data_IF_003945655647
#
_entry.id   IF_003945655647
#
_cell.length_a   1.000
_cell.length_b   1.000
_cell.length_c   1.000
_cell.angle_alpha   90.00
_cell.angle_beta   90.00
_cell.angle_gamma   90.00
#
_symmetry.space_group_name_H-M   'P 1'
#
loop_
_entity.id
_entity.type
_entity.pdbx_description
1 polymer ?
#
# COMPACT_ATOMS: atom_id res chain seq x y z
N UNK A 1 23.87 9.07 23.41
CA UNK A 1 24.77 8.97 22.36
C UNK A 1 24.81 8.26 21.08
N UNK A 2 23.76 7.11 21.34
CA UNK A 2 23.68 5.98 19.90
C UNK A 2 22.32 6.97 19.28
N UNK A 3 21.41 7.69 20.07
CA UNK A 3 20.34 8.56 19.38
C UNK A 3 20.94 9.87 18.95
N UNK A 4 21.83 10.45 18.55
CA UNK A 4 22.59 11.15 18.10
C UNK A 4 23.26 10.96 16.94
N UNK A 5 24.14 9.98 16.99
CA UNK A 5 24.71 9.35 16.11
C UNK A 5 23.88 9.14 14.71
N UNK A 6 22.90 8.20 15.37
CA UNK A 6 21.55 8.06 13.98
C UNK A 6 21.25 9.51 13.35
N UNK A 7 20.71 10.28 13.93
CA UNK A 7 20.64 11.61 13.58
C UNK A 7 21.94 12.93 12.63
N UNK A 8 22.80 12.34 13.07
CA UNK A 8 24.32 12.51 12.74
C UNK A 8 24.56 11.56 11.18
N UNK A 9 24.31 10.98 11.16
CA UNK A 9 24.12 9.41 10.26
C UNK A 9 22.98 10.25 9.00
N UNK A 10 22.03 10.22 9.85
CA UNK A 10 20.49 10.74 8.76
C UNK A 10 20.99 12.00 7.53
N UNK A 11 21.60 13.11 8.48
CA UNK A 11 21.82 14.21 8.25
C UNK A 11 23.62 13.97 7.33
N UNK A 12 23.88 13.50 7.43
CA UNK A 12 25.07 13.14 6.23
C UNK A 12 24.67 12.27 4.91
N UNK A 13 23.81 11.51 5.12
CA UNK A 13 22.85 11.05 3.67
C UNK A 13 22.45 12.28 3.15
N UNK A 14 21.47 13.12 3.89
CA UNK A 14 20.47 13.98 3.20
C UNK A 14 21.63 14.72 2.27
N UNK A 15 22.93 15.48 3.19
CA UNK A 15 23.95 16.28 2.23
C UNK A 15 24.27 15.68 1.11
N UNK A 16 24.72 14.12 1.57
CA UNK A 16 25.17 13.66 0.11
C UNK A 16 23.91 13.56 -1.22
N UNK A 17 23.00 13.42 -1.00
CA UNK A 17 21.60 13.78 -1.75
C UNK A 17 21.96 14.83 -2.61
N UNK A 18 22.08 16.35 -1.61
CA UNK A 18 22.13 17.71 -1.79
C UNK A 18 23.66 17.39 -3.48
N UNK A 19 24.09 16.88 -2.99
CA UNK A 19 25.17 17.01 -4.49
C UNK A 19 24.96 15.86 -5.32
N UNK A 20 24.02 14.94 -5.69
CA UNK A 20 23.69 14.30 -6.18
C UNK A 20 22.62 15.04 -7.36
N UNK A 21 22.21 16.01 -6.90
CA UNK A 21 21.79 17.13 -8.37
C UNK A 21 22.58 17.36 -9.28
N UNK A 22 23.56 17.94 -9.24
CA UNK A 22 24.16 18.21 -10.72
C UNK A 22 24.40 17.27 -11.66
N UNK A 23 24.01 15.98 -11.27
CA UNK A 23 23.81 14.87 -12.01
C UNK A 23 22.84 15.05 -13.07
N UNK A 24 23.32 15.43 -14.46
CA UNK A 24 22.31 15.16 -15.95
C UNK A 24 20.79 14.17 -15.68
N UNK A 25 20.09 14.65 -15.27
CA UNK A 25 18.90 13.50 -15.40
C UNK A 25 18.70 12.84 -13.95
N UNK A 26 19.11 13.15 -12.73
CA UNK A 26 18.74 13.00 -11.72
C UNK A 26 17.81 13.75 -10.79
N UNK A 27 16.50 13.19 -10.44
CA UNK A 27 15.50 14.43 -9.84
C UNK A 27 15.09 13.53 -8.22
N UNK A 28 15.11 13.97 -7.38
CA UNK A 28 14.81 13.46 -5.90
C UNK A 28 13.78 14.29 -5.41
N UNK A 29 12.65 13.48 -4.03
CA UNK A 29 11.29 14.47 -3.78
C UNK A 29 11.21 13.15 -2.87
N UNK A 30 10.01 14.04 -2.34
CA UNK A 30 9.13 13.33 -1.28
C UNK A 30 7.51 13.80 -1.67
N UNK A 31 7.28 12.46 -1.31
CA UNK A 31 5.52 11.95 -1.38
C UNK A 31 4.84 12.20 0.09
N UNK A 32 3.67 12.89 -0.09
CA UNK A 32 2.44 12.24 0.24
C UNK A 32 1.09 12.35 -0.21
N UNK A 33 0.53 10.99 -0.19
CA UNK A 33 -0.44 10.89 -0.56
C UNK A 33 -1.67 9.87 -0.36
N UNK A 34 -2.49 10.69 0.29
CA UNK A 34 -4.09 10.00 0.50
C UNK A 34 -4.53 8.96 -0.43
N UNK A 35 -4.71 7.65 0.50
CA UNK A 35 -5.18 6.38 -0.49
C UNK A 35 -6.69 6.33 0.10
N UNK A 36 -7.07 4.98 -0.70
CA UNK A 36 -8.41 4.72 -0.39
C UNK A 36 -8.02 2.91 -1.09
N UNK A 37 -8.18 2.51 -0.47
CA UNK A 37 -7.78 0.94 -0.51
C UNK A 37 -8.85 0.11 -0.73
N UNK A 38 -9.01 -0.99 -1.19
CA UNK A 38 -10.41 -2.09 -0.86
C UNK A 38 -9.34 -3.65 -1.09
N UNK A 39 -9.90 -4.53 -0.10
CA UNK A 39 -9.68 -5.70 -0.44
C UNK A 39 -10.82 -6.65 -1.49
N UNK A 40 -10.73 -7.56 -2.26
CA UNK A 40 -10.79 -8.41 -3.28
C UNK A 40 -10.34 -9.82 -2.83
N UNK A 41 -11.50 -10.71 -3.06
CA UNK A 41 -11.52 -12.32 -2.88
C UNK A 41 -11.79 -12.92 -4.20
N UNK A 42 -10.92 -14.12 -4.10
CA UNK A 42 -11.56 -14.93 -5.67
C UNK A 42 -12.60 -15.89 -4.84
N UNK A 43 -13.14 -15.82 -3.81
CA UNK A 43 -14.51 -16.79 -3.16
C UNK A 43 -15.13 -15.52 -2.96
N UNK A 44 -16.68 -16.83 -3.98
CA UNK A 44 -17.79 -15.52 -3.65
C UNK A 44 -18.68 -16.10 -2.25
N UNK A 45 -18.01 -16.41 -1.46
CA UNK A 45 -18.56 -16.49 -0.24
C UNK A 45 -17.51 -15.43 0.65
N UNK A 46 -16.10 -14.73 0.25
CA UNK A 46 -15.39 -14.20 1.07
C UNK A 46 -15.29 -12.44 0.86
N UNK A 47 -16.20 -11.88 0.57
CA UNK A 47 -16.89 -10.81 -0.12
C UNK A 47 -15.99 -9.56 0.01
N UNK A 48 -14.77 -9.14 -0.77
CA UNK A 48 -14.56 -7.47 -0.29
C UNK A 48 -15.43 -6.91 -0.06
N UNK A 49 -15.83 -5.98 0.97
CA UNK A 49 -16.69 -4.81 1.31
C UNK A 49 -16.18 -3.53 1.63
N UNK A 50 -16.55 -2.35 1.52
CA UNK A 50 -16.47 -1.53 1.99
C UNK A 50 -14.59 -0.98 1.53
N UNK A 51 -14.13 0.14 2.29
CA UNK A 51 -12.58 0.45 1.90
C UNK A 51 -12.11 0.90 2.85
N UNK A 52 -10.68 1.54 2.77
CA UNK A 52 -9.97 2.34 3.80
C UNK A 52 -9.22 3.29 3.69
N UNK A 53 -9.06 4.59 4.38
CA UNK A 53 -8.89 5.15 4.07
C UNK A 53 -6.85 5.50 4.61
N UNK A 54 -6.26 5.77 3.85
CA UNK A 54 -5.01 5.49 4.04
C UNK A 54 -3.62 6.52 3.79
N UNK A 55 -2.88 6.75 3.69
CA UNK A 55 -1.65 7.52 3.50
C UNK A 55 -0.44 6.80 2.92
N UNK A 56 0.16 7.25 1.76
CA UNK A 56 1.44 6.97 1.47
C UNK A 56 2.08 8.10 1.64
N UNK A 57 3.42 7.66 2.60
CA UNK A 57 4.53 8.58 2.62
C UNK A 57 5.83 8.14 2.40
N UNK A 58 6.76 9.22 1.48
CA UNK A 58 8.00 8.62 1.14
C UNK A 58 8.97 9.43 0.34
N UNK A 59 9.65 8.93 0.02
CA UNK A 59 11.15 9.59 -0.61
C UNK A 59 10.94 8.69 -2.36
N UNK A 60 10.89 9.78 -3.35
CA UNK A 60 11.47 9.73 -4.11
C UNK A 60 12.52 9.57 -5.29
N UNK A 61 12.75 8.84 -6.12
CA UNK A 61 13.94 9.01 -7.30
C UNK A 61 13.57 9.10 -8.57
N UNK A 62 13.50 10.08 -9.59
CA UNK A 62 13.58 9.97 -11.00
C UNK A 62 15.11 10.07 -11.46
N UNK A 63 15.13 9.11 -12.59
CA UNK A 63 16.38 8.92 -13.73
C UNK A 63 16.04 9.28 -14.64
N UNK A 64 16.19 10.74 -15.18
CA UNK A 64 16.09 10.60 -16.69
C UNK A 64 17.25 10.23 -17.77
N UNK A 65 16.88 9.22 -18.41
CA UNK A 65 17.70 8.72 -19.68
C UNK A 65 17.10 9.36 -20.70
N UNK A 66 16.12 10.16 -20.76
CA UNK A 66 15.93 10.74 -21.92
C UNK A 66 15.21 11.81 -21.53
N UNK A 67 14.99 12.91 -22.62
CA UNK A 67 14.70 14.41 -22.09
C UNK A 67 12.53 14.29 -21.78
N UNK A 68 12.19 13.34 -21.84
CA UNK A 68 10.58 12.86 -21.63
C UNK A 68 10.53 11.75 -21.07
N UNK A 69 11.33 10.62 -20.37
CA UNK A 69 11.37 9.33 -20.19
C UNK A 69 12.36 9.23 -18.88
N UNK A 70 11.80 8.38 -17.31
CA UNK A 70 12.52 8.61 -16.47
C UNK A 70 12.44 7.10 -16.12
N UNK A 71 13.28 6.08 -15.44
CA UNK A 71 13.06 5.54 -14.39
C UNK A 71 12.75 5.95 -13.06
N UNK A 72 11.75 5.40 -12.82
CA UNK A 72 11.45 5.97 -10.74
C UNK A 72 11.54 5.17 -10.15
N UNK A 73 12.05 5.01 -8.68
CA UNK A 73 12.72 4.76 -7.51
C UNK A 73 12.02 5.14 -6.41
N UNK A 74 12.61 4.40 -5.06
CA UNK A 74 12.14 5.06 -3.97
C UNK A 74 12.10 4.46 -2.63
N UNK A 75 12.12 4.71 -1.43
CA UNK A 75 11.46 4.47 -0.37
C UNK A 75 10.08 4.54 0.45
N UNK A 76 8.90 3.98 0.21
CA UNK A 76 7.74 4.56 1.12
C UNK A 76 7.31 3.73 1.92
N UNK A 77 5.95 4.15 2.74
CA UNK A 77 5.12 3.80 3.84
C UNK A 77 3.91 4.25 3.43
N UNK A 78 3.40 2.89 3.18
CA UNK A 78 2.07 2.69 3.48
C UNK A 78 1.18 2.55 5.03
N UNK A 79 0.26 3.59 5.03
CA UNK A 79 -0.40 3.50 6.47
C UNK A 79 -1.97 2.97 5.71
N UNK A 80 -2.43 2.23 6.92
CA UNK A 80 -3.82 1.97 6.83
C UNK A 80 -4.43 1.27 5.61
N UNK A 81 -3.58 0.55 4.40
CA UNK A 81 -4.16 -0.06 3.60
C UNK A 81 -4.51 -1.29 3.74
N UNK A 82 -5.86 -1.89 2.90
CA UNK A 82 -6.47 -2.98 3.33
C UNK A 82 -7.77 -2.75 2.75
N UNK A 83 -9.23 -3.74 3.50
CA UNK A 83 -10.84 -2.97 3.38
C UNK A 83 -11.00 -4.24 4.02
N UNK A 84 -12.52 -4.59 4.14
CA UNK A 84 -12.94 -5.54 5.40
C UNK A 84 -13.20 -6.53 4.03
N UNK A 85 -13.90 -7.74 4.93
CA UNK A 85 -13.79 -9.10 4.03
C UNK A 85 -15.38 -9.45 4.76
N UNK A 86 -16.49 -9.44 3.93
CA UNK A 86 -17.46 -9.89 4.88
C UNK A 86 -17.80 -11.92 4.98
N UNK A 87 -18.30 -12.39 5.58
CA UNK A 87 -17.64 -13.51 5.67
C UNK A 87 -19.16 -14.45 5.41
N UNK A 88 -19.80 -15.03 4.22
CA UNK A 88 -20.78 -15.90 3.73
C UNK A 88 -20.41 -17.15 4.63
N UNK A 89 -20.03 -17.86 4.64
CA UNK A 89 -19.97 -19.11 4.90
C UNK A 89 -20.74 -19.27 6.72
N UNK A 90 -20.83 -20.12 7.24
CA UNK A 90 -21.60 -20.42 8.88
C UNK A 90 -20.38 -20.12 9.57
N UNK A 91 -19.17 -20.53 9.61
CA UNK A 91 -18.51 -20.00 10.89
C UNK A 91 -17.42 -19.98 9.92
N UNK A 92 -16.42 -18.98 9.81
CA UNK A 92 -14.83 -19.36 9.37
C UNK A 92 -13.68 -18.24 10.96
N UNK A 93 -12.39 -19.06 10.62
CA UNK A 93 -11.77 -18.78 11.03
C UNK A 93 -10.22 -18.37 10.67
N UNK A 94 -10.32 -17.10 9.97
CA UNK A 94 -9.37 -16.07 9.04
C UNK A 94 -7.97 -16.14 9.42
N UNK A 95 -8.03 -15.46 11.09
CA UNK A 95 -6.99 -15.24 11.98
C UNK A 95 -6.52 -16.40 13.10
N UNK A 96 -6.51 -17.64 12.54
CA UNK A 96 -6.73 -18.92 13.54
C UNK A 96 -5.06 -19.19 14.46
N UNK A 97 -4.26 -18.16 13.35
CA UNK A 97 -2.72 -18.69 13.92
C UNK A 97 -2.49 -17.11 15.03
N UNK A 98 -3.17 -16.41 14.57
CA UNK A 98 -2.74 -15.29 15.40
C UNK A 98 -3.04 -14.82 16.61
N UNK A 99 -2.28 -14.33 17.43
CA UNK A 99 -2.77 -14.48 19.18
C UNK A 99 -3.52 -13.29 19.28
N UNK A 100 -5.24 -13.72 19.27
CA UNK A 100 -6.03 -12.36 19.86
C UNK A 100 -6.51 -12.20 20.84
N UNK A 101 -6.87 -11.01 21.21
CA UNK A 101 -7.00 -10.82 22.46
C UNK A 101 -7.59 -11.49 23.59
N UNK A 102 -8.73 -12.71 22.93
CA UNK A 102 -9.34 -13.92 23.52
C UNK A 102 -9.51 -14.55 22.38
N UNK A 103 -9.40 -16.27 22.59
CA UNK A 103 -9.66 -16.91 22.08
C UNK A 103 -10.82 -17.16 21.19
N UNK A 104 -12.19 -16.23 21.66
CA UNK A 104 -13.59 -16.59 21.11
C UNK A 104 -13.70 -16.00 19.59
N UNK A 105 -12.63 -15.01 19.83
CA UNK A 105 -12.41 -14.02 18.08
C UNK A 105 -11.90 -14.36 17.10
N UNK A 106 -11.26 -16.20 17.33
CA UNK A 106 -11.18 -16.70 16.53
C UNK A 106 -11.50 -17.20 15.87
N UNK A 107 -12.95 -17.80 15.85
CA UNK A 107 -13.98 -18.34 14.86
C UNK A 107 -15.61 -16.87 14.89
N UNK A 108 -15.66 -16.78 13.80
CA UNK A 108 -16.77 -15.30 13.27
C UNK A 108 -17.73 -15.99 12.61
N UNK A 109 -18.91 -15.85 13.09
CA UNK A 109 -20.32 -16.42 11.90
C UNK A 109 -20.43 -15.66 11.02
N UNK A 110 -21.57 -16.26 10.14
CA UNK A 110 -22.08 -14.94 9.15
C UNK A 110 -22.06 -14.01 9.46
N UNK A 111 -21.87 -13.22 7.98
CA UNK A 111 -22.09 -12.08 7.88
C UNK A 111 -21.47 -10.97 8.56
N UNK A 112 -20.09 -11.71 9.95
CA UNK A 112 -19.17 -11.17 10.11
C UNK A 112 -18.13 -9.80 9.53
N UNK A 113 -17.73 -9.01 9.60
CA UNK A 113 -17.17 -8.57 8.78
C UNK A 113 -15.30 -8.40 9.58
N UNK A 114 -14.70 -8.86 9.13
CA UNK A 114 -13.50 -9.08 9.22
C UNK A 114 -12.53 -7.36 8.87
N UNK A 115 -11.83 -6.61 9.34
CA UNK A 115 -11.45 -5.41 8.38
C UNK A 115 -9.70 -5.67 8.71
N UNK A 116 -9.11 -5.24 7.58
CA UNK A 116 -7.74 -5.18 7.58
C UNK A 116 -7.35 -4.35 7.59
N UNK A 117 -6.21 -4.22 8.72
CA UNK A 117 -5.76 -2.48 8.54
C UNK A 117 -4.16 -2.75 8.50
N UNK A 118 -2.83 -2.85 7.31
CA UNK A 118 -2.03 -3.23 7.06
C UNK A 118 -1.55 -1.85 6.73
N UNK A 119 0.08 -2.12 7.63
CA UNK A 119 1.44 -1.13 7.10
C UNK A 119 2.06 -1.39 6.13
N UNK A 120 3.22 -1.01 5.31
CA UNK A 120 3.93 -1.44 4.25
C UNK A 120 5.15 -0.62 4.39
N UNK A 121 5.86 -1.22 3.97
CA UNK A 121 7.38 -0.47 3.63
C UNK A 121 7.31 -0.76 2.27
N UNK A 122 7.20 0.17 1.47
CA UNK A 122 7.12 -0.13 -0.43
C UNK A 122 8.69 0.51 -1.29
N UNK A 123 8.61 -0.23 -2.05
CA UNK A 123 10.19 0.12 -2.95
C UNK A 123 9.26 -0.12 -4.25
N UNK A 124 8.72 1.20 -4.87
CA UNK A 124 8.47 0.94 -6.33
C UNK A 124 9.55 1.14 -7.07
N UNK A 125 9.36 0.86 -8.60
CA UNK A 125 9.93 0.97 -9.66
C UNK A 125 9.51 0.81 -10.64
N UNK A 126 9.83 1.65 -12.11
CA UNK A 126 8.55 2.35 -12.84
C UNK A 126 9.33 2.74 -13.93
N UNK A 127 8.17 3.36 -15.13
CA UNK A 127 8.55 4.31 -16.20
C UNK A 127 7.85 5.55 -15.89
N UNK A 128 8.44 6.45 -16.33
CA UNK A 128 7.55 7.96 -16.24
C UNK A 128 8.30 8.08 -18.01
N UNK A 129 6.99 8.87 -18.14
CA UNK A 129 6.79 9.66 -19.38
C UNK A 129 6.29 11.18 -19.08
N UNK A 130 6.56 12.26 -19.96
CA UNK A 130 6.37 13.56 -19.73
C UNK A 130 6.44 14.18 -20.99
N UNK A 131 5.29 14.68 -21.15
CA UNK A 131 4.91 15.56 -22.65
C UNK A 131 4.39 17.10 -22.10
N UNK A 132 4.49 17.99 -23.04
CA UNK A 132 4.51 18.87 -22.76
C UNK A 132 4.69 19.98 -24.29
N UNK A 133 3.69 20.91 -24.46
CA UNK A 133 3.70 21.59 -25.67
C UNK A 133 4.77 22.38 -26.10
N UNK A 134 5.51 22.99 -25.12
CA UNK A 134 6.63 23.84 -25.26
C UNK A 134 7.31 23.36 -24.03
N UNK A 135 8.95 23.63 -24.51
CA UNK A 135 9.68 23.61 -23.24
C UNK A 135 9.97 24.64 -21.86
N UNK A 136 9.38 25.60 -22.24
CA UNK A 136 9.27 26.84 -21.51
C UNK A 136 7.72 26.48 -20.74
N UNK A 137 7.35 25.73 -20.96
CA UNK A 137 5.59 25.39 -19.94
C UNK A 137 5.78 24.88 -18.91
N UNK A 138 5.60 25.83 -17.94
CA UNK A 138 5.68 25.75 -16.51
C UNK A 138 4.89 24.23 -15.98
N UNK A 139 3.94 23.69 -16.97
CA UNK A 139 2.91 22.57 -17.09
C UNK A 139 3.89 21.80 -17.64
N UNK A 140 3.83 20.47 -17.26
CA UNK A 140 4.30 19.07 -18.39
C UNK A 140 2.95 18.42 -17.43
N UNK A 141 2.30 17.33 -18.50
CA UNK A 141 1.43 15.76 -17.99
C UNK A 141 2.40 14.99 -18.20
N UNK A 142 1.99 13.96 -17.02
CA UNK A 142 3.05 13.25 -17.45
C UNK A 142 1.97 11.86 -16.84
N UNK A 143 2.86 10.78 -17.58
CA UNK A 143 2.04 9.15 -16.96
C UNK A 143 3.00 8.35 -16.34
N UNK A 144 2.53 7.25 -15.70
CA UNK A 144 3.97 6.29 -14.82
C UNK A 144 3.26 4.83 -15.38
N UNK A 145 3.50 4.20 -15.97
CA UNK A 145 3.48 2.96 -16.61
C UNK A 145 4.65 2.08 -17.33
N UNK A 146 4.64 0.98 -16.73
CA UNK A 146 4.43 0.11 -15.32
C UNK A 146 4.80 0.77 -14.19
N UNK A 147 4.07 0.89 -13.08
CA UNK A 147 5.15 1.24 -12.03
C UNK A 147 5.11 -0.23 -10.90
N UNK A 148 5.81 -0.94 -10.90
CA UNK A 148 5.76 -2.29 -9.86
C UNK A 148 5.90 -1.68 -8.63
N UNK A 149 5.47 -2.16 -7.44
CA UNK A 149 5.82 -1.95 -6.10
C UNK A 149 5.87 -3.46 -5.20
N UNK A 150 7.23 -3.80 -4.69
CA UNK A 150 7.75 -4.59 -3.62
C UNK A 150 7.42 -4.07 -2.35
N UNK A 151 6.10 -4.46 -1.38
CA UNK A 151 5.57 -4.36 -0.33
C UNK A 151 6.32 -5.03 0.97
N UNK A 152 6.48 -5.06 1.72
CA UNK A 152 6.95 -5.93 3.02
C UNK A 152 5.60 -5.35 4.07
N UNK A 153 4.73 -6.14 4.96
CA UNK A 153 3.77 -6.02 5.98
C UNK A 153 4.99 -5.48 6.91
N UNK A 154 4.63 -4.74 7.55
CA UNK A 154 5.40 -3.84 8.67
C UNK A 154 4.49 -3.96 10.16
N UNK A 155 3.81 -3.79 9.82
CA UNK A 155 2.27 -3.65 10.65
C UNK A 155 0.64 -4.94 10.17
N UNK A 156 0.46 -5.71 10.90
CA UNK A 156 -1.04 -6.19 10.81
C UNK A 156 -2.20 -5.91 11.69
N UNK A 157 -3.24 -5.19 11.88
CA UNK A 157 -4.19 -4.86 12.52
C UNK A 157 -5.71 -5.58 11.96
N UNK A 158 -6.17 -6.04 12.94
CA UNK A 158 -7.72 -6.29 12.41
C UNK A 158 -9.00 -6.21 13.31
N UNK A 159 -9.86 -5.67 13.03
CA UNK A 159 -11.00 -5.66 13.93
C UNK A 159 -12.23 -6.58 13.54
N UNK A 160 -12.97 -6.82 14.19
CA UNK A 160 -14.16 -7.77 14.19
C UNK A 160 -15.36 -7.31 14.08
N UNK A 161 -16.16 -6.73 13.09
CA UNK A 161 -17.69 -6.45 13.32
C UNK A 161 -18.84 -7.07 13.00
N UNK A 162 -19.76 -6.81 13.48
CA UNK A 162 -20.91 -7.40 13.24
C UNK A 162 -21.17 -8.90 13.59
N UNK A 163 -20.26 -9.76 14.18
CA UNK A 163 -20.81 -11.07 14.82
C UNK A 163 -21.58 -10.73 16.45
N UNK A 164 -21.82 -11.02 16.27
CA UNK A 164 -22.84 -11.49 17.83
C UNK A 164 -22.24 -10.67 18.88
N UNK A 165 -21.64 -11.43 20.06
CA UNK A 165 -20.95 -11.02 20.93
C UNK A 165 -19.58 -10.42 21.07
N UNK A 166 -18.91 -10.96 19.72
CA UNK A 166 -17.78 -10.91 19.28
C UNK A 166 -17.04 -9.80 18.57
N UNK A 167 -17.73 -8.34 18.92
CA UNK A 167 -17.03 -6.98 18.07
C UNK A 167 -15.67 -6.80 18.60
N UNK A 168 -14.30 -6.43 18.25
CA UNK A 168 -13.15 -6.36 19.04
C UNK A 168 -12.53 -5.52 17.72
N UNK A 169 -11.67 -4.66 18.30
CA UNK A 169 -10.93 -3.98 17.63
C UNK A 169 -8.99 -3.84 18.40
N UNK A 170 -8.40 -3.45 17.10
CA UNK A 170 -6.86 -3.42 17.30
C UNK A 170 -6.44 -4.42 17.49
N UNK A 171 -6.82 -5.81 16.91
CA UNK A 171 -6.49 -7.65 17.23
C UNK A 171 -4.46 -7.49 16.34
N UNK A 172 -4.07 -8.35 17.17
CA UNK A 172 -2.45 -8.48 15.69
C UNK A 172 -3.03 -9.53 15.05
N UNK A 173 -2.73 -9.26 14.15
CA UNK A 173 -3.02 -10.52 12.93
C UNK A 173 -1.93 -10.75 12.23
N UNK A 174 -0.88 -10.88 12.41
CA UNK A 174 0.27 -10.44 11.49
C UNK A 174 0.71 -11.73 11.45
N UNK A 175 0.65 -13.05 12.04
CA UNK A 175 0.58 -14.04 11.81
C UNK A 175 0.05 -14.71 10.81
N UNK A 176 -1.46 -14.56 11.02
CA UNK A 176 -2.68 -14.61 9.17
C UNK A 176 -2.26 -13.91 8.22
N UNK A 177 -1.33 -12.48 7.92
CA UNK A 177 -0.69 -11.82 6.96
C UNK A 177 0.16 -12.35 6.15
N UNK A 178 0.41 -12.35 5.00
CA UNK A 178 1.57 -12.70 4.47
C UNK A 178 2.58 -11.22 4.74
N UNK A 179 3.53 -11.65 4.28
CA UNK A 179 4.64 -10.68 4.56
C UNK A 179 5.56 -9.85 3.14
N UNK A 180 4.83 -10.28 2.14
CA UNK A 180 5.48 -9.74 0.90
C UNK A 180 4.41 -9.71 0.35
N UNK A 181 4.39 -8.73 -0.55
CA UNK A 181 3.08 -7.81 -1.41
C UNK A 181 3.91 -7.57 -2.68
N UNK A 182 3.64 -7.85 -3.83
CA UNK A 182 4.07 -7.47 -5.15
C UNK A 182 2.68 -6.70 -5.72
N UNK A 183 3.10 -5.46 -6.11
CA UNK A 183 1.41 -5.27 -7.02
C UNK A 183 2.01 -4.39 -8.06
N UNK A 184 1.54 -3.88 -8.97
CA UNK A 184 1.83 -2.93 -10.28
C UNK A 184 0.44 -2.01 -9.89
N UNK A 185 1.06 -0.96 -11.03
CA UNK A 185 0.56 0.22 -11.10
C UNK A 185 0.38 1.16 -12.03
N UNK A 186 -0.85 1.98 -12.58
CA UNK A 186 -0.86 3.00 -13.46
C UNK A 186 -0.87 4.44 -12.78
N UNK A 187 -0.55 5.22 -13.17
CA UNK A 187 -0.07 6.80 -12.50
C UNK A 187 -0.33 7.71 -13.93
N UNK A 188 -0.99 9.16 -13.64
CA UNK A 188 -0.63 9.85 -14.13
C UNK A 188 -1.14 11.41 -14.23
N UNK A 189 -0.47 12.44 -14.38
CA UNK A 189 -1.38 13.71 -13.79
C UNK A 189 -0.64 14.56 -14.61
N UNK A 190 -0.01 16.36 -13.71
CA UNK A 190 0.21 16.93 -13.98
C UNK A 190 2.02 17.19 -12.87
N UNK A 191 3.20 17.99 -13.85
CA UNK A 191 4.34 18.34 -13.07
C UNK A 191 4.22 19.99 -13.15
N UNK A 192 4.22 20.91 -12.07
CA UNK A 192 4.12 22.50 -12.14
C UNK A 192 5.26 22.98 -11.82
N UNK A 193 6.00 23.33 -12.07
CA UNK A 193 7.39 24.45 -11.53
C UNK A 193 6.87 25.14 -10.61
N UNK A 194 7.05 24.76 -9.27
CA UNK A 194 7.28 25.88 -8.41
C UNK A 194 8.18 27.11 -8.20
N UNK A 195 9.68 26.67 -9.08
CA UNK A 195 10.94 27.60 -8.44
C UNK A 195 11.77 26.92 -9.33
N UNK A 196 12.59 27.59 -9.80
CA UNK A 196 14.10 27.19 -10.70
C UNK A 196 14.45 25.91 -10.53
N UNK A 197 14.26 25.28 -9.08
CA UNK A 197 15.04 24.43 -8.12
C UNK A 197 13.53 23.32 -7.68
N UNK A 198 12.74 23.44 -7.79
CA UNK A 198 11.33 22.86 -7.39
C UNK A 198 10.19 22.28 -8.33
N UNK A 199 9.58 21.61 -8.34
CA UNK A 199 8.79 20.76 -8.86
C UNK A 199 7.69 20.14 -8.17
N UNK A 200 6.32 20.83 -8.14
CA UNK A 200 5.10 19.91 -7.78
C UNK A 200 4.50 18.61 -8.96
N UNK A 201 4.67 17.78 -7.88
CA UNK A 201 3.85 16.25 -8.82
C UNK A 201 2.85 16.17 -8.17
N UNK A 202 1.38 16.12 -8.89
CA UNK A 202 0.35 16.14 -8.56
C UNK A 202 -0.66 14.73 -9.51
N UNK A 203 -1.64 13.85 -9.31
CA UNK A 203 -2.15 13.21 -10.59
C UNK A 203 -2.69 11.84 -9.43
N UNK A 204 -3.31 10.88 -10.01
CA UNK A 204 -4.35 10.10 -9.48
C UNK A 204 -3.20 8.95 -10.09
N UNK A 205 -2.82 7.95 -9.32
CA UNK A 205 -2.35 6.83 -9.15
C UNK A 205 -2.89 5.01 -8.70
N UNK A 206 -3.43 4.45 -9.87
CA UNK A 206 -4.02 3.20 -9.17
C UNK A 206 -3.02 2.11 -8.73
N UNK A 207 -2.89 1.38 -8.01
CA UNK A 207 -2.48 -0.14 -8.11
C UNK A 207 -3.18 -1.44 -7.69
N UNK A 208 -2.51 -2.36 -8.16
CA UNK A 208 -3.59 -3.52 -8.16
C UNK A 208 -2.49 -4.90 -7.40
N UNK A 209 -2.33 -5.09 -6.18
CA UNK A 209 -1.83 -6.40 -5.50
C UNK A 209 -2.01 -7.67 -6.69
N UNK A 210 -1.45 -8.65 -6.98
CA UNK A 210 -1.19 -9.64 -7.70
C UNK A 210 -1.10 -10.75 -6.50
N UNK A 211 -0.18 -10.87 -5.61
CA UNK A 211 0.27 -11.39 -4.38
C UNK A 211 -1.10 -11.58 -3.59
N UNK A 212 -1.72 -13.12 -2.97
CA UNK A 212 -2.61 -13.05 -1.67
C UNK A 212 -1.76 -12.21 -0.82
N UNK A 213 -2.61 -12.00 0.02
CA UNK A 213 -1.89 -11.01 1.42
C UNK A 213 -2.63 -11.80 2.51
N UNK A 214 -3.70 -12.34 2.50
CA UNK A 214 -4.56 -13.41 3.60
C UNK A 214 -3.72 -14.36 3.92
N UNK A 215 -3.11 -14.68 4.97
CA UNK A 215 -3.22 -16.43 5.70
C UNK A 215 -3.82 -17.57 5.16
N UNK A 216 -4.25 -18.70 5.55
CA UNK A 216 -5.02 -20.01 5.27
C UNK A 216 -5.63 -19.65 6.63
N UNK A 217 -6.90 -19.61 6.48
CA UNK A 217 -7.86 -19.90 6.92
C UNK A 217 -8.92 -21.49 7.44
N UNK A 218 -9.33 -21.01 8.28
CA UNK A 218 -10.42 -22.57 8.11
C UNK A 218 -12.20 -21.76 7.88
N UNK A 219 -13.28 -22.54 7.37
CA UNK A 219 -14.43 -22.20 7.05
C UNK A 219 -15.06 -23.78 7.28
N UNK A 220 -16.57 -23.26 7.98
CA UNK A 220 -17.50 -24.01 8.24
C UNK A 220 -18.49 -24.17 6.84
N UNK A 221 -19.01 -24.77 5.86
CA UNK A 221 -20.37 -24.41 5.27
C UNK A 221 -21.26 -24.65 4.90
N UNK A 222 -21.79 -25.25 6.49
CA UNK A 222 -22.91 -25.77 6.84
C UNK A 222 -23.30 -26.13 8.14
N UNK A 223 -23.69 -26.10 9.45
CA UNK A 223 -23.87 -26.08 10.65
C UNK A 223 -24.08 -27.70 11.20
N UNK A 224 -23.04 -28.01 11.91
CA UNK A 224 -22.61 -29.36 12.23
C UNK A 224 -21.20 -29.72 11.16
N UNK A 225 -20.79 -29.50 9.85
CA UNK A 225 -20.04 -29.88 9.60
C UNK A 225 -18.55 -29.46 10.13
N UNK A 226 -17.77 -30.71 9.40
CA UNK A 226 -16.52 -30.12 9.92
C UNK A 226 -15.80 -28.84 9.25
N UNK A 227 -15.03 -28.27 9.80
CA UNK A 227 -14.06 -26.85 8.92
C UNK A 227 -13.30 -27.66 8.15
N UNK A 228 -12.80 -27.01 7.06
CA UNK A 228 -12.03 -27.13 5.92
C UNK A 228 -11.35 -26.19 5.92
N UNK A 229 -9.90 -26.55 5.03
CA UNK A 229 -9.05 -25.53 4.77
C UNK A 229 -9.58 -24.58 3.93
N UNK A 230 -9.91 -23.22 4.09
CA UNK A 230 -9.91 -22.27 3.10
C UNK A 230 -8.93 -21.73 2.22
N UNK A 231 -9.10 -21.92 1.38
CA UNK A 231 -8.25 -21.33 -0.20
C UNK A 231 -8.49 -19.96 -0.69
N UNK A 232 -9.20 -19.64 -0.67
CA UNK A 232 -9.26 -17.81 -1.54
C UNK A 232 -8.12 -17.03 -0.65
N UNK A 233 -7.77 -16.20 -1.90
CA UNK A 233 -7.11 -15.46 -2.00
C UNK A 233 -7.16 -14.34 -1.49
N UNK A 234 -7.04 -13.58 -0.88
CA UNK A 234 -7.05 -11.53 -0.57
C UNK A 234 -6.26 -10.88 -1.22
N UNK A 235 -6.70 -10.17 -2.14
CA UNK A 235 -5.57 -8.86 -2.89
C UNK A 235 -6.35 -7.83 -2.12
N UNK A 236 -5.23 -6.51 -2.47
CA UNK A 236 -5.23 -5.44 -2.00
C UNK A 236 -5.57 -4.42 -3.49
N UNK A 237 -6.47 -3.73 -3.64
CA UNK A 237 -6.19 -2.46 -4.49
C UNK A 237 -6.95 -1.14 -4.12
N UNK A 238 -5.78 -0.34 -4.66
CA UNK A 238 -5.94 1.20 -4.14
C UNK A 238 -5.85 2.05 -5.37
N UNK A 239 -6.44 3.16 -4.95
CA UNK A 239 -6.41 4.48 -5.59
C UNK A 239 -5.69 5.63 -4.87
N UNK A 240 -4.81 6.28 -5.15
CA UNK A 240 -4.10 7.56 -4.17
C UNK A 240 -4.28 9.07 -5.11
N UNK A 241 -4.19 10.06 -4.48
CA UNK A 241 -4.23 10.96 -5.13
C UNK A 241 -2.31 11.30 -4.35
N UNK A 242 -1.53 11.01 -5.74
CA UNK A 242 -0.22 11.79 -5.67
C UNK A 242 0.22 13.07 -5.65
N UNK A 243 0.76 13.37 -4.37
CA UNK A 243 1.66 14.70 -3.98
C UNK A 243 2.95 14.35 -3.83
N UNK A 244 3.64 15.10 -4.64
CA UNK A 244 4.73 15.28 -4.16
C UNK A 244 5.80 16.41 -4.63
N UNK A 245 7.05 16.78 -4.01
CA UNK A 245 7.52 18.00 -3.98
C UNK A 245 9.19 17.33 -4.64
N UNK A 246 9.82 17.18 -5.54
CA UNK A 246 11.15 17.26 -6.23
C UNK A 246 11.87 18.07 -6.54
N UNK A 247 12.95 18.09 -6.22
CA UNK A 247 14.40 18.77 -6.57
C UNK A 247 15.47 18.71 -7.06
#
# INVERSE_FOLDING_TARGET
>A
MKKIASIFCFLFLVSNLASAQDAPGFRFGFQASPTWSWMRTNDKKLEGVGSNWGLKLGALGEYYFAPNYAFITGLGFGFNQGGNIQVGYEMASLWDNSNLSEERFKVVERDAKLHYRLNYVEIPFGLKMRGGSNEDARFKFYAEVPVFTIGFVSRAQGDIRGSQDKNTEDEDIRDDVKGLSLSWGLGGGIEYELASSATLVTGITFQQQFTDVTGKGMVQKAAGEPFVTEKAKGTIGLISIKTSVFF
#
